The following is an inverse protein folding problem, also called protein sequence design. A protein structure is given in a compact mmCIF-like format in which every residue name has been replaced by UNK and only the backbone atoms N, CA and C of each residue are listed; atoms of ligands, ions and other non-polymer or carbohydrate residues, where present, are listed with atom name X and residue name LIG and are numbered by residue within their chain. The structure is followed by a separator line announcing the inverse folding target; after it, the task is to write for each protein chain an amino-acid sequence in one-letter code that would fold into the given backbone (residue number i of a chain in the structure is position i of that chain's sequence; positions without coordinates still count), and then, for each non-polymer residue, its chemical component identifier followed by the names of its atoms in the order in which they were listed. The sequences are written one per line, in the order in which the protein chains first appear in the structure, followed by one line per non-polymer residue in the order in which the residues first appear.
data_IF_919108617345
#
_entry.id   IF_919108617345
#
_cell.length_a   1.000
_cell.length_b   1.000
_cell.length_c   1.000
_cell.angle_alpha   90.00
_cell.angle_beta   90.00
_cell.angle_gamma   90.00
#
_symmetry.space_group_name_H-M   'P 1'
#
loop_
_entity.id
_entity.type
_entity.pdbx_description
1 polymer ?
#
# COMPACT_ATOMS: atom_id res chain seq x y z
N UNK A 1 8.59 -50.90 14.05
CA UNK A 1 9.35 -50.04 12.47
C UNK A 1 9.73 -48.73 13.61
N UNK A 2 11.27 -48.95 13.48
CA UNK A 2 12.10 -47.63 14.21
C UNK A 2 11.52 -46.17 13.05
N UNK A 3 11.08 -45.15 14.03
CA UNK A 3 10.70 -44.25 13.51
C UNK A 3 12.01 -43.04 13.82
N UNK A 4 12.97 -43.08 12.73
CA UNK A 4 14.09 -42.18 12.42
C UNK A 4 13.53 -40.49 12.65
N UNK A 5 14.11 -39.80 13.36
CA UNK A 5 14.00 -38.54 13.70
C UNK A 5 13.88 -37.72 12.35
N UNK A 6 13.73 -37.69 11.16
CA UNK A 6 14.44 -37.09 10.56
C UNK A 6 14.13 -35.69 10.18
N UNK A 7 15.09 -34.92 10.45
CA UNK A 7 15.22 -33.40 10.10
C UNK A 7 14.53 -33.15 8.70
N UNK A 8 13.44 -32.67 9.07
CA UNK A 8 13.03 -32.22 7.97
C UNK A 8 12.92 -30.58 8.20
N UNK A 9 13.92 -30.52 7.05
CA UNK A 9 13.97 -29.24 6.48
C UNK A 9 13.12 -28.05 6.85
N UNK A 10 12.83 -27.07 6.92
CA UNK A 10 11.45 -25.87 6.92
C UNK A 10 10.82 -25.97 5.70
N UNK A 11 11.19 -26.24 4.60
CA UNK A 11 10.85 -25.87 3.14
C UNK A 11 10.37 -26.96 2.97
N UNK A 12 10.41 -28.38 3.36
CA UNK A 12 10.29 -29.78 2.92
C UNK A 12 8.48 -29.89 2.89
N UNK A 13 7.79 -29.57 4.13
CA UNK A 13 6.95 -29.53 4.45
C UNK A 13 5.69 -29.30 3.53
N UNK A 14 6.08 -27.88 2.47
CA UNK A 14 5.49 -27.50 1.57
C UNK A 14 5.20 -28.90 0.12
N UNK A 15 5.62 -29.53 0.04
CA UNK A 15 6.28 -30.64 -0.54
C UNK A 15 6.03 -32.16 -0.29
N UNK A 16 5.10 -31.73 0.96
CA UNK A 16 4.61 -33.13 1.85
C UNK A 16 5.57 -33.79 2.26
N UNK A 17 6.87 -33.28 2.83
CA UNK A 17 7.94 -33.90 3.81
C UNK A 17 8.68 -34.32 2.76
N UNK A 18 8.61 -34.67 1.63
CA UNK A 18 9.84 -34.87 0.64
C UNK A 18 10.95 -33.73 0.57
N UNK A 19 12.44 -34.75 0.23
CA UNK A 19 13.42 -34.19 -0.06
C UNK A 19 14.14 -34.11 -1.62
N UNK A 20 14.30 -33.18 -2.18
CA UNK A 20 14.41 -33.40 -3.46
C UNK A 20 13.74 -32.70 -4.70
N UNK A 21 13.45 -32.47 -5.42
CA UNK A 21 12.78 -31.76 -6.45
C UNK A 21 13.19 -32.77 -7.95
N UNK A 22 11.90 -33.35 -8.48
CA UNK A 22 11.75 -33.80 -9.61
C UNK A 22 11.91 -32.88 -10.61
N UNK A 23 12.45 -33.13 -12.08
CA UNK A 23 11.90 -32.10 -13.04
C UNK A 23 10.55 -31.96 -13.33
N UNK A 24 10.17 -31.21 -13.44
CA UNK A 24 8.47 -30.98 -14.60
C UNK A 24 8.05 -31.95 -15.02
N UNK A 25 7.12 -32.62 -15.30
CA UNK A 25 6.50 -33.39 -16.33
C UNK A 25 6.24 -32.80 -17.44
N UNK A 26 6.68 -33.30 -18.63
CA UNK A 26 6.37 -32.75 -19.83
C UNK A 26 4.80 -33.33 -20.49
N UNK A 27 3.86 -32.52 -20.68
CA UNK A 27 2.80 -32.89 -21.31
C UNK A 27 2.89 -33.34 -22.22
N UNK A 28 2.42 -34.34 -22.69
CA UNK A 28 2.22 -35.15 -24.22
C UNK A 28 1.12 -34.63 -24.98
N UNK A 29 0.54 -33.50 -24.63
CA UNK A 29 -0.06 -32.12 -25.78
C UNK A 29 0.20 -30.95 -24.82
N UNK A 30 1.46 -30.85 -25.29
CA UNK A 30 1.93 -29.57 -25.73
C UNK A 30 1.27 -28.02 -26.23
N UNK A 31 1.55 -28.26 -27.39
CA UNK A 31 1.14 -27.05 -28.29
C UNK A 31 -0.56 -26.61 -28.39
N UNK A 32 -1.01 -27.82 -28.98
CA UNK A 32 -2.71 -27.62 -29.43
C UNK A 32 -3.61 -28.18 -28.49
N UNK A 33 -4.75 -27.95 -27.68
CA UNK A 33 -5.52 -28.74 -27.37
C UNK A 33 -6.03 -29.88 -28.08
N UNK A 34 -6.72 -30.72 -27.51
CA UNK A 34 -7.42 -32.19 -27.77
C UNK A 34 -8.68 -31.78 -28.11
N UNK A 35 -9.63 -30.99 -26.99
CA UNK A 35 -10.99 -30.78 -27.38
C UNK A 35 -11.14 -29.41 -27.30
N UNK A 36 -12.21 -28.57 -27.77
CA UNK A 36 -12.95 -27.45 -27.23
C UNK A 36 -13.10 -27.36 -25.84
N UNK A 37 -13.05 -25.91 -25.31
CA UNK A 37 -13.51 -25.74 -24.22
C UNK A 37 -14.57 -25.80 -23.65
N UNK A 38 -15.15 -26.25 -22.52
CA UNK A 38 -16.06 -26.27 -22.04
C UNK A 38 -17.13 -24.85 -22.24
N UNK A 39 -17.97 -24.94 -21.74
CA UNK A 39 -18.92 -23.81 -21.54
C UNK A 39 -18.51 -23.12 -20.12
N UNK A 40 -18.75 -23.55 -18.97
CA UNK A 40 -17.91 -23.07 -17.97
C UNK A 40 -16.81 -22.36 -18.11
N UNK A 41 -15.46 -23.49 -18.72
CA UNK A 41 -14.28 -22.46 -19.06
C UNK A 41 -14.27 -21.28 -19.85
N UNK A 42 -15.26 -21.10 -21.02
CA UNK A 42 -15.56 -19.83 -21.81
C UNK A 42 -15.94 -18.74 -20.74
N UNK A 43 -17.02 -19.21 -20.00
CA UNK A 43 -17.32 -18.51 -19.12
C UNK A 43 -16.68 -17.58 -17.63
N UNK A 44 -15.69 -18.53 -17.21
CA UNK A 44 -14.58 -18.48 -16.53
C UNK A 44 -13.62 -17.21 -17.15
N UNK A 45 -12.91 -17.41 -18.84
CA UNK A 45 -12.42 -16.63 -18.94
C UNK A 45 -13.36 -15.29 -19.57
N UNK A 46 -14.64 -15.37 -20.07
CA UNK A 46 -15.29 -14.27 -20.32
C UNK A 46 -15.60 -13.19 -18.91
N UNK A 47 -15.30 -13.81 -17.81
CA UNK A 47 -15.35 -13.15 -16.35
C UNK A 47 -14.24 -12.14 -16.62
N UNK A 48 -12.80 -12.60 -17.17
CA UNK A 48 -11.83 -11.84 -17.32
C UNK A 48 -11.86 -11.34 -17.94
N UNK A 49 -11.56 -10.04 -18.10
CA UNK A 49 -11.02 -9.08 -18.98
C UNK A 49 -9.72 -9.14 -19.52
N UNK A 50 -9.61 -9.95 -20.88
CA UNK A 50 -8.53 -10.11 -21.67
C UNK A 50 -8.48 -9.15 -22.97
N UNK A 51 -7.29 -8.48 -23.45
CA UNK A 51 -7.23 -7.92 -24.36
C UNK A 51 -6.43 -6.40 -24.17
N UNK A 52 -6.94 -6.00 -25.23
CA UNK A 52 -6.57 -4.38 -25.30
C UNK A 52 -8.12 -3.46 -25.02
N UNK A 53 -8.33 -2.33 -24.27
CA UNK A 53 -9.21 -2.00 -24.33
C UNK A 53 -10.27 -0.75 -25.52
N UNK A 54 -11.15 -1.15 -25.75
CA UNK A 54 -11.83 -0.30 -26.70
C UNK A 54 -11.33 1.14 -27.17
N UNK A 55 -11.01 0.93 -28.19
CA UNK A 55 -11.15 2.50 -28.50
C UNK A 55 -9.36 3.02 -28.22
N UNK A 56 -8.31 2.14 -28.07
CA UNK A 56 -6.76 2.04 -27.77
C UNK A 56 -6.30 1.63 -28.95
N UNK A 57 -5.33 1.99 -29.54
CA UNK A 57 -4.51 1.74 -30.90
C UNK A 57 -4.22 0.39 -30.58
N UNK A 58 -4.08 -0.36 -31.39
CA UNK A 58 -3.39 -1.51 -31.16
C UNK A 58 -1.82 -1.29 -31.62
N UNK A 59 -0.52 -1.56 -30.74
CA UNK A 59 0.36 -1.25 -31.19
C UNK A 59 1.09 -1.72 -32.53
N UNK A 60 2.00 -1.05 -33.67
CA UNK A 60 2.25 -2.00 -35.10
C UNK A 60 3.80 -2.24 -35.06
N UNK A 61 3.87 -3.35 -35.21
CA UNK A 61 5.36 -3.91 -35.37
C UNK A 61 5.44 -4.47 -36.67
N UNK A 62 6.51 -4.17 -37.04
CA UNK A 62 6.75 -4.82 -38.65
C UNK A 62 6.93 -6.46 -38.52
N UNK A 63 6.42 -7.07 -39.34
CA UNK A 63 6.22 -8.55 -39.11
C UNK A 63 5.30 -9.29 -37.70
N UNK A 64 4.46 -8.24 -37.39
CA UNK A 64 3.70 -8.97 -36.14
C UNK A 64 2.56 -8.20 -36.28
N UNK A 65 1.31 -9.24 -36.51
CA UNK A 65 -0.13 -8.58 -36.44
C UNK A 65 -0.46 -8.72 -35.04
N UNK A 66 -0.64 -7.46 -33.97
CA UNK A 66 -1.28 -7.83 -32.18
C UNK A 66 -2.30 -7.85 -33.08
N UNK A 67 -3.51 -8.72 -32.30
CA UNK A 67 -4.72 -8.84 -32.09
C UNK A 67 -5.01 -8.30 -30.98
N UNK A 68 -6.29 -7.99 -30.94
CA UNK A 68 -6.87 -7.40 -29.71
C UNK A 68 -7.08 -8.12 -28.54
N UNK A 69 -7.97 -9.01 -29.45
CA UNK A 69 -8.42 -10.20 -28.17
C UNK A 69 -7.10 -11.56 -28.46
N UNK A 70 -7.13 -12.20 -26.99
CA UNK A 70 -6.13 -13.42 -27.64
C UNK A 70 -6.29 -14.40 -28.79
N UNK A 71 -5.34 -14.88 -29.51
CA UNK A 71 -5.92 -16.31 -31.05
C UNK A 71 -5.86 -17.19 -30.07
N UNK A 72 -6.67 -18.05 -30.07
CA UNK A 72 -7.12 -19.47 -29.75
C UNK A 72 -6.58 -20.27 -30.64
N UNK A 73 -5.74 -21.31 -30.03
CA UNK A 73 -5.22 -22.52 -30.65
C UNK A 73 -6.14 -23.00 -31.46
N UNK A 74 -6.20 -23.94 -32.43
CA UNK A 74 -6.93 -24.60 -33.56
C UNK A 74 -6.91 -25.64 -32.64
N UNK A 75 -8.06 -26.70 -32.26
CA UNK A 75 -8.18 -28.28 -31.66
C UNK A 75 -7.91 -28.76 -32.52
N UNK A 76 -6.71 -29.81 -32.39
CA UNK A 76 -6.51 -31.41 -32.91
C UNK A 76 -6.70 -32.43 -32.15
N UNK A 77 -7.68 -33.11 -32.39
CA UNK A 77 -8.10 -34.21 -32.18
C UNK A 77 -7.20 -35.32 -31.79
N UNK A 78 -7.23 -36.33 -31.22
CA UNK A 78 -6.52 -37.28 -30.97
C UNK A 78 -6.56 -37.89 -31.91
N UNK A 79 -7.83 -38.59 -32.95
CA UNK A 79 -7.89 -38.96 -34.28
C UNK A 79 -7.00 -38.54 -35.43
N UNK A 80 -7.22 -37.38 -35.85
CA UNK A 80 -6.21 -36.52 -36.44
C UNK A 80 -5.00 -36.54 -36.50
N UNK A 81 -4.50 -36.94 -35.06
CA UNK A 81 -2.85 -36.58 -34.63
C UNK A 81 -2.67 -38.02 -34.89
N UNK A 82 -3.12 -39.08 -34.58
CA UNK A 82 -2.86 -40.58 -35.34
C UNK A 82 -3.22 -40.59 -36.67
N UNK A 83 -3.99 -40.13 -37.33
CA UNK A 83 -3.64 -39.83 -38.84
C UNK A 83 -2.88 -38.93 -39.66
N UNK A 84 -2.03 -38.40 -38.54
CA UNK A 84 -0.81 -37.66 -38.92
C UNK A 84 0.26 -38.63 -39.16
N UNK A 85 0.07 -39.27 -37.92
CA UNK A 85 1.56 -40.28 -37.36
C UNK A 85 1.85 -41.38 -39.11
N UNK A 86 0.41 -41.82 -39.33
CA UNK A 86 0.13 -42.84 -39.97
C UNK A 86 0.01 -42.32 -41.48
N UNK A 87 0.56 -41.51 -42.17
CA UNK A 87 0.81 -40.24 -43.36
C UNK A 87 1.74 -40.12 -43.65
N UNK A 88 2.75 -40.76 -42.32
CA UNK A 88 4.36 -40.65 -42.48
C UNK A 88 4.88 -41.75 -43.45
N UNK A 89 4.54 -41.80 -44.84
CA UNK A 89 4.71 -42.90 -45.33
C UNK A 89 6.90 -43.21 -45.30
N UNK A 90 6.95 -44.04 -44.58
CA UNK A 90 8.12 -44.40 -44.89
C UNK A 90 8.38 -45.08 -46.44
N UNK A 91 9.20 -45.11 -47.02
CA UNK A 91 9.64 -45.13 -48.47
C UNK A 91 9.47 -46.76 -48.75
N UNK A 92 8.78 -47.36 -48.84
CA UNK A 92 7.91 -48.87 -49.36
C UNK A 92 9.19 -49.31 -50.53
N UNK A 93 10.23 -49.67 -49.72
CA UNK A 93 11.13 -50.63 -50.44
C UNK A 93 10.49 -52.13 -50.00
N UNK A 94 10.25 -53.29 -50.88
CA UNK A 94 9.74 -54.45 -50.91
C UNK A 94 10.44 -55.13 -49.87
N UNK A 95 10.01 -55.92 -49.24
CA UNK A 95 10.71 -56.60 -48.11
C UNK A 95 11.89 -57.74 -48.54
N UNK A 96 11.62 -58.31 -49.55
CA UNK A 96 12.67 -58.93 -50.44
C UNK A 96 14.34 -58.32 -50.91
N UNK A 97 14.05 -57.21 -50.67
CA UNK A 97 15.32 -56.31 -51.44
C UNK A 97 16.40 -56.06 -49.94
N UNK A 98 15.50 -55.64 -49.00
CA UNK A 98 16.04 -54.96 -47.54
C UNK A 98 17.38 -55.62 -46.67
N UNK A 99 18.39 -54.66 -46.70
CA UNK A 99 19.25 -55.43 -45.68
C UNK A 99 18.52 -55.54 -44.27
N UNK A 100 19.11 -56.31 -43.30
CA UNK A 100 18.61 -56.77 -42.26
C UNK A 100 19.15 -55.92 -41.31
N UNK A 101 19.37 -54.73 -41.62
CA UNK A 101 19.53 -53.30 -40.46
C UNK A 101 18.46 -52.60 -40.95
N UNK A 102 17.94 -52.65 -42.37
CA UNK A 102 16.05 -51.70 -42.27
C UNK A 102 15.51 -52.20 -42.12
N UNK A 103 15.15 -53.80 -42.35
CA UNK A 103 14.12 -54.49 -41.24
C UNK A 103 13.99 -53.98 -39.75
N UNK A 104 15.33 -53.58 -38.82
CA UNK A 104 15.09 -53.48 -37.87
C UNK A 104 15.01 -52.26 -37.94
N UNK A 105 15.25 -51.28 -38.61
CA UNK A 105 14.77 -50.00 -38.66
C UNK A 105 13.14 -49.33 -38.49
N UNK A 106 12.74 -50.25 -39.74
CA UNK A 106 11.16 -50.26 -39.92
C UNK A 106 10.47 -51.12 -38.54
N UNK A 107 10.87 -52.15 -38.10
CA UNK A 107 10.17 -52.69 -37.23
C UNK A 107 10.37 -51.52 -35.48
N UNK A 108 11.74 -50.86 -35.63
CA UNK A 108 11.86 -49.99 -34.58
C UNK A 108 10.39 -48.83 -34.69
N UNK A 109 10.62 -48.44 -35.89
CA UNK A 109 9.65 -46.69 -35.87
C UNK A 109 8.50 -47.19 -36.10
N UNK A 110 8.01 -49.16 -36.63
CA UNK A 110 6.55 -49.17 -36.05
C UNK A 110 6.09 -49.76 -35.05
N UNK A 111 6.81 -49.64 -33.77
CA UNK A 111 7.15 -49.91 -33.12
C UNK A 111 7.03 -48.26 -32.07
N UNK A 112 7.76 -46.98 -32.25
CA UNK A 112 7.97 -45.96 -32.27
C UNK A 112 6.61 -45.74 -32.34
N UNK A 113 6.11 -46.31 -33.47
CA UNK A 113 4.27 -45.40 -33.79
C UNK A 113 3.52 -45.96 -33.03
N UNK A 114 3.71 -47.19 -32.56
CA UNK A 114 2.28 -48.22 -31.48
C UNK A 114 2.02 -47.64 -30.38
N UNK A 115 3.64 -47.07 -29.78
CA UNK A 115 4.02 -46.72 -28.74
C UNK A 115 3.06 -45.26 -28.72
N UNK A 116 3.30 -44.14 -29.26
CA UNK A 116 2.93 -43.05 -29.61
C UNK A 116 1.34 -42.79 -29.88
N UNK A 117 1.13 -43.75 -30.84
CA UNK A 117 -0.25 -44.15 -30.62
C UNK A 117 -1.07 -44.27 -28.88
N UNK A 118 -0.58 -45.38 -28.77
CA UNK A 118 -0.96 -45.83 -26.98
C UNK A 118 -1.12 -44.97 -26.34
N UNK A 119 0.10 -44.00 -26.07
CA UNK A 119 0.53 -42.64 -25.23
C UNK A 119 -0.57 -41.45 -25.39
N UNK A 120 -1.01 -41.40 -27.05
CA UNK A 120 -2.13 -40.82 -27.24
C UNK A 120 -3.38 -40.65 -26.39
N UNK A 121 -3.62 -42.51 -26.74
CA UNK A 121 -5.19 -43.30 -26.59
C UNK A 121 -5.13 -42.99 -24.90
N UNK A 122 -4.70 -42.88 -24.17
CA UNK A 122 -4.32 -43.19 -22.84
C UNK A 122 -4.53 -41.96 -22.11
N UNK A 123 -3.68 -40.96 -22.58
CA UNK A 123 -3.55 -39.59 -22.41
C UNK A 123 -5.41 -38.95 -22.39
N UNK A 124 -5.63 -39.36 -23.67
CA UNK A 124 -6.91 -39.04 -23.68
C UNK A 124 -7.98 -39.38 -23.00
N UNK A 125 -7.69 -41.00 -22.17
CA UNK A 125 -8.94 -41.31 -21.67
C UNK A 125 -8.92 -40.63 -20.01
N UNK A 126 -7.15 -40.55 -20.07
CA UNK A 126 -6.99 -39.69 -18.24
C UNK A 126 -7.41 -38.32 -18.29
N UNK A 127 -7.80 -37.52 -19.61
CA UNK A 127 -7.81 -35.94 -19.78
C UNK A 127 -9.53 -36.43 -18.85
N UNK A 128 -10.24 -37.10 -19.74
CA UNK A 128 -11.91 -37.41 -19.57
C UNK A 128 -12.22 -37.60 -18.23
N UNK A 129 -11.38 -38.81 -18.09
CA UNK A 129 -11.77 -38.78 -16.61
C UNK A 129 -11.10 -37.54 -15.78
N UNK A 130 -10.52 -36.84 -16.03
CA UNK A 130 -9.84 -35.95 -14.73
C UNK A 130 -11.11 -34.88 -15.02
N UNK A 131 -11.84 -34.55 -16.06
CA UNK A 131 -12.71 -33.68 -16.55
C UNK A 131 -14.26 -34.52 -15.64
N UNK A 132 -14.76 -35.80 -15.54
CA UNK A 132 -15.87 -36.15 -14.97
C UNK A 132 -15.91 -35.81 -13.63
N UNK A 133 -14.11 -35.88 -12.80
CA UNK A 133 -14.17 -35.67 -11.73
C UNK A 133 -14.21 -34.22 -11.07
N UNK A 134 -13.65 -33.53 -12.34
CA UNK A 134 -14.19 -32.38 -12.06
C UNK A 134 -15.33 -31.40 -12.27
N UNK A 135 -16.06 -32.15 -13.06
CA UNK A 135 -17.64 -32.10 -12.57
C UNK A 135 -18.06 -32.52 -11.51
N UNK A 136 -17.88 -33.51 -11.47
CA UNK A 136 -18.78 -34.12 -10.45
C UNK A 136 -18.15 -33.44 -8.84
N UNK A 137 -17.06 -32.86 -8.74
CA UNK A 137 -16.44 -31.74 -7.31
C UNK A 137 -17.26 -30.78 -7.67
N UNK A 138 -17.34 -30.19 -8.54
CA UNK A 138 -18.57 -28.54 -8.79
C UNK A 138 -19.76 -29.13 -8.24
N UNK A 139 -20.41 -29.89 -8.98
CA UNK A 139 -22.25 -30.33 -8.30
C UNK A 139 -22.17 -30.82 -7.17
N UNK A 140 -20.97 -31.33 -6.16
CA UNK A 140 -20.98 -31.55 -4.86
C UNK A 140 -20.66 -29.95 -4.40
N UNK A 141 -19.82 -29.26 -4.85
CA UNK A 141 -19.63 -28.06 -4.01
C UNK A 141 -20.62 -27.26 -4.06
N UNK A 142 -21.41 -27.38 -5.35
CA UNK A 142 -22.87 -26.63 -5.75
C UNK A 142 -24.36 -26.79 -4.80
N UNK A 143 -24.11 -28.10 -4.91
CA UNK A 143 -25.10 -28.81 -3.50
C UNK A 143 -24.32 -28.37 -1.84
N UNK A 144 -23.27 -28.38 -1.74
CA UNK A 144 -22.44 -27.93 -0.12
C UNK A 144 -22.77 -26.40 0.04
N UNK A 145 -22.80 -25.42 -1.16
CA UNK A 145 -23.67 -23.73 -1.21
C UNK A 145 -25.04 -23.67 -1.29
N UNK A 146 -25.79 -24.58 -1.79
CA UNK A 146 -27.26 -24.95 -1.80
C UNK A 146 -27.61 -25.03 -0.25
N UNK A 147 -26.83 -25.81 0.40
CA UNK A 147 -26.92 -26.65 1.89
C UNK A 147 -26.41 -25.75 3.11
N UNK A 148 -25.52 -24.86 2.52
CA UNK A 148 -25.28 -23.76 3.46
C UNK A 148 -25.87 -22.79 2.96
N UNK A 149 -26.47 -22.79 2.09
CA UNK A 149 -27.65 -21.20 1.87
C UNK A 149 -28.98 -21.52 2.98
N UNK A 150 -28.83 -22.29 4.37
CA UNK A 150 -30.09 -22.89 4.86
C UNK A 150 -31.01 -21.82 5.66
N UNK A 151 -32.22 -21.81 4.77
CA UNK A 151 -33.29 -21.58 5.74
C UNK A 151 -33.82 -21.96 6.80
N UNK A 152 -33.48 -21.23 8.07
CA UNK A 152 -33.81 -21.68 9.54
C UNK A 152 -35.04 -22.63 9.25
N UNK A 153 -34.88 -23.54 9.99
CA UNK A 153 -36.40 -24.86 9.92
C UNK A 153 -37.08 -24.08 10.89
N UNK A 154 -38.74 -24.20 10.54
CA UNK A 154 -39.79 -23.52 11.12
C UNK A 154 -39.53 -23.83 12.02
N UNK A 155 -39.33 -24.73 12.82
CA UNK A 155 -39.26 -24.90 14.64
C UNK A 155 -38.14 -24.11 14.75
N UNK A 156 -37.00 -24.20 14.31
CA UNK A 156 -35.93 -23.33 14.71
C UNK A 156 -36.92 -21.43 14.72
N UNK A 157 -37.34 -21.32 14.11
CA UNK A 157 -37.90 -19.96 14.16
C UNK A 157 -38.97 -19.37 14.95
N UNK A 158 -39.38 -20.58 15.69
CA UNK A 158 -40.55 -20.50 16.68
C UNK A 158 -40.02 -21.07 18.06
N UNK A 159 -39.00 -21.59 18.31
CA UNK A 159 -38.12 -22.05 19.38
C UNK A 159 -36.96 -21.50 19.57
N UNK A 160 -36.39 -20.77 19.03
CA UNK A 160 -35.35 -20.11 19.31
C UNK A 160 -35.72 -18.26 19.14
N UNK A 161 -35.13 -17.91 20.80
CA UNK A 161 -35.36 -16.56 21.49
C UNK A 161 -35.23 -15.67 19.78
N UNK A 162 -35.68 -14.66 19.38
CA UNK A 162 -35.59 -13.91 18.31
C UNK A 162 -35.08 -12.63 18.97
N UNK A 163 -33.71 -12.16 18.68
CA UNK A 163 -32.71 -11.21 18.73
C UNK A 163 -33.02 -10.34 17.01
N UNK A 164 -33.80 -10.17 16.38
CA UNK A 164 -34.01 -10.07 15.19
C UNK A 164 -34.30 -8.48 15.09
N UNK A 165 -34.49 -7.85 15.77
CA UNK A 165 -34.91 -6.60 16.60
C UNK A 165 -33.77 -5.88 16.54
N UNK A 166 -32.78 -6.30 17.26
CA UNK A 166 -31.21 -5.92 17.23
C UNK A 166 -30.39 -5.98 15.82
N UNK A 167 -30.60 -7.06 15.51
CA UNK A 167 -29.86 -7.36 14.04
C UNK A 167 -30.28 -7.06 12.88
N UNK A 168 -31.72 -6.44 12.33
CA UNK A 168 -32.75 -6.07 11.72
C UNK A 168 -32.36 -4.58 11.14
N UNK A 169 -31.47 -4.12 11.73
CA UNK A 169 -30.93 -2.90 11.56
C UNK A 169 -29.60 -2.62 10.80
N UNK A 170 -29.46 -1.64 10.06
CA UNK A 170 -28.05 -1.07 9.84
C UNK A 170 -26.79 -0.91 11.20
N UNK A 171 -25.69 -2.24 11.24
CA UNK A 171 -25.07 -2.08 12.12
C UNK A 171 -24.69 -0.67 12.53
N UNK A 172 -24.20 0.20 11.73
CA UNK A 172 -24.03 1.84 11.96
C UNK A 172 -24.97 2.60 11.27
N UNK A 173 -25.35 3.64 12.55
CA UNK A 173 -26.27 4.65 11.55
C UNK A 173 -25.68 5.63 10.93
N UNK A 174 -26.16 5.69 9.31
CA UNK A 174 -24.67 6.76 8.65
C UNK A 174 -25.40 8.44 8.91
N UNK A 175 -24.37 9.13 9.42
CA UNK A 175 -24.55 10.65 9.52
C UNK A 175 -25.86 10.98 8.75
N UNK A 176 -26.54 11.72 9.14
CA UNK A 176 -26.98 13.11 8.37
C UNK A 176 -26.46 14.02 7.95
N UNK A 177 -27.42 14.77 6.70
CA UNK A 177 -26.54 15.56 5.97
C UNK A 177 -26.01 16.88 7.26
N UNK A 178 -27.17 17.01 8.04
CA UNK A 178 -26.73 18.28 8.91
C UNK A 178 -25.89 17.73 10.26
N UNK A 179 -25.42 17.15 10.63
CA UNK A 179 -24.72 15.85 11.37
C UNK A 179 -23.20 16.22 10.56
N UNK A 180 -23.24 16.14 9.54
CA UNK A 180 -21.98 15.67 8.92
C UNK A 180 -21.63 16.94 8.52
N UNK A 181 -22.54 18.30 8.13
CA UNK A 181 -21.99 19.54 7.32
C UNK A 181 -21.57 20.64 9.16
N UNK A 182 -21.89 19.62 10.43
CA UNK A 182 -21.65 20.25 11.93
C UNK A 182 -19.83 19.35 12.25
N UNK A 183 -19.97 18.64 11.84
CA UNK A 183 -18.44 17.67 11.94
C UNK A 183 -17.43 18.65 10.59
N UNK A 184 -17.90 19.05 9.64
CA UNK A 184 -16.97 19.26 8.33
C UNK A 184 -16.57 20.63 9.29
N UNK A 185 -17.91 21.65 9.52
CA UNK A 185 -17.06 23.08 10.05
C UNK A 185 -16.59 23.23 11.42
N UNK A 186 -16.34 22.11 12.19
CA UNK A 186 -15.52 21.95 13.12
C UNK A 186 -14.30 21.51 12.62
N UNK A 187 -14.28 20.72 11.48
CA UNK A 187 -12.79 19.89 10.95
C UNK A 187 -12.24 21.81 10.53
N UNK A 188 -12.80 22.20 9.65
CA UNK A 188 -12.64 23.84 9.34
C UNK A 188 -12.08 24.80 9.98
N UNK A 189 -12.59 24.87 11.39
CA UNK A 189 -12.63 25.01 12.62
C UNK A 189 -10.74 25.23 12.83
N UNK A 190 -10.90 23.66 13.57
CA UNK A 190 -9.48 23.84 13.96
C UNK A 190 -8.28 23.59 13.10
N UNK A 191 -8.79 23.56 11.84
CA UNK A 191 -7.72 23.86 10.33
C UNK A 191 -7.09 25.24 10.74
N UNK A 192 -8.73 25.90 10.97
CA UNK A 192 -7.99 27.29 10.61
C UNK A 192 -7.26 27.98 12.48
N UNK A 193 -7.43 27.37 13.17
CA UNK A 193 -6.95 27.63 14.85
C UNK A 193 -5.52 27.55 14.93
N UNK A 194 -4.91 25.99 14.15
CA UNK A 194 -3.79 25.66 14.14
C UNK A 194 -2.81 26.55 12.92
N UNK A 195 -3.58 26.80 11.83
CA UNK A 195 -2.87 27.84 10.99
C UNK A 195 -2.58 29.03 11.10
N UNK A 196 -3.93 29.55 12.30
CA UNK A 196 -3.72 30.72 12.91
C UNK A 196 -2.37 31.36 14.28
N UNK A 197 -2.19 29.61 14.94
CA UNK A 197 -1.72 29.49 15.97
C UNK A 197 0.07 29.51 15.07
N UNK A 198 0.53 28.73 14.11
CA UNK A 198 1.70 29.09 13.10
C UNK A 198 1.89 30.42 12.61
N UNK A 199 1.02 31.56 12.72
CA UNK A 199 1.42 32.56 12.19
C UNK A 199 1.44 33.27 13.55
N UNK A 200 0.69 33.41 14.47
CA UNK A 200 1.31 34.29 15.72
C UNK A 200 2.68 33.54 16.01
N UNK A 201 3.10 32.61 16.13
CA UNK A 201 4.13 32.03 16.36
C UNK A 201 4.89 33.25 15.72
N UNK A 202 5.19 32.46 13.67
CA UNK A 202 5.39 33.24 13.13
C UNK A 202 5.69 34.99 13.25
N UNK A 203 4.56 35.79 13.68
CA UNK A 203 5.04 37.12 14.20
C UNK A 203 5.44 37.48 15.32
N UNK A 204 5.34 36.77 15.99
CA UNK A 204 5.93 36.81 18.04
C UNK A 204 7.94 36.87 17.21
N UNK A 205 8.49 35.67 16.53
CA UNK A 205 9.39 35.56 15.97
C UNK A 205 9.96 36.94 15.09
N UNK A 206 9.14 37.66 14.45
CA UNK A 206 9.61 38.35 13.54
C UNK A 206 9.41 39.48 14.87
N UNK A 207 8.41 40.38 15.52
CA UNK A 207 8.66 40.92 16.55
C UNK A 207 10.08 40.63 17.44
N UNK A 208 10.42 40.08 17.99
CA UNK A 208 11.57 39.53 18.29
C UNK A 208 12.88 39.62 18.09
N UNK A 209 12.83 39.79 16.59
CA UNK A 209 13.95 39.75 15.56
C UNK A 209 13.99 41.55 15.29
N UNK A 210 13.07 42.09 15.02
CA UNK A 210 12.94 43.17 15.19
C UNK A 210 13.00 44.14 16.62
N UNK A 211 12.56 43.76 17.64
CA UNK A 211 13.17 44.24 18.75
C UNK A 211 15.08 44.02 18.55
N UNK A 212 15.48 43.00 18.20
CA UNK A 212 16.71 42.70 18.42
C UNK A 212 17.78 43.27 17.54
N UNK A 213 16.81 43.53 16.35
CA UNK A 213 17.61 44.87 15.15
C UNK A 213 18.26 46.03 15.81
N UNK A 214 17.42 46.49 16.80
CA UNK A 214 18.22 47.73 17.78
C UNK A 214 19.54 47.28 18.28
N UNK A 215 19.67 46.01 17.90
CA UNK A 215 21.39 45.54 18.79
C UNK A 215 22.49 45.49 16.92
N UNK A 216 21.25 45.18 15.65
CA UNK A 216 22.10 44.88 14.73
C UNK A 216 23.13 45.80 14.12
N UNK A 217 24.56 45.39 13.89
CA UNK A 217 25.21 46.19 13.39
C UNK A 217 25.08 46.05 11.53
N UNK A 218 24.97 47.43 11.03
CA UNK A 218 23.83 47.51 9.96
C UNK A 218 24.75 48.32 8.64
N UNK A 219 25.52 49.16 9.49
CA UNK A 219 26.49 50.35 8.46
C UNK A 219 27.93 50.10 9.58
N UNK A 220 28.71 50.64 8.63
CA UNK A 220 30.73 50.67 8.85
C UNK A 220 30.62 51.13 9.66
N UNK A 221 30.08 52.24 10.16
CA UNK A 221 30.39 53.40 11.78
C UNK A 221 29.49 52.55 12.52
N UNK A 222 28.53 51.86 12.39
CA UNK A 222 28.11 50.85 14.20
C UNK A 222 28.96 50.04 14.28
N UNK A 223 29.79 49.09 13.09
CA UNK A 223 30.73 48.10 13.34
C UNK A 223 32.02 48.75 13.70
N UNK A 224 32.54 49.73 13.53
CA UNK A 224 33.52 50.78 14.32
C UNK A 224 33.65 51.14 15.52
N UNK A 225 32.25 51.32 15.84
CA UNK A 225 31.93 51.64 17.55
C UNK A 225 31.48 50.10 17.94
N UNK A 226 31.20 49.25 17.72
CA UNK A 226 30.59 48.08 18.21
C UNK A 226 32.34 47.21 18.60
N UNK A 227 33.25 47.57 17.55
CA UNK A 227 34.57 47.17 17.85
C UNK A 227 35.26 47.57 18.94
N UNK A 228 35.00 49.28 18.88
CA UNK A 228 35.82 49.68 19.62
C UNK A 228 34.82 49.35 21.03
N UNK A 229 34.04 49.62 21.46
CA UNK A 229 33.16 48.97 22.55
C UNK A 229 33.39 47.17 23.21
N UNK A 230 33.27 46.56 22.20
CA UNK A 230 33.59 45.30 22.83
C UNK A 230 35.22 45.11 23.07
N UNK A 231 35.85 45.93 22.51
CA UNK A 231 37.35 45.90 22.97
C UNK A 231 38.23 46.81 23.98
N UNK A 232 37.78 47.58 24.03
CA UNK A 232 37.90 48.45 25.06
C UNK A 232 37.26 48.77 26.27
N UNK A 233 35.44 48.79 26.45
CA UNK A 233 34.66 48.82 27.61
C UNK A 233 34.15 47.46 27.42
N UNK A 234 34.01 46.93 27.05
CA UNK A 234 33.14 45.20 27.41
C UNK A 234 34.53 44.21 27.82
N UNK A 235 35.84 44.45 27.82
CA UNK A 235 36.87 43.61 28.15
C UNK A 235 36.63 42.72 29.27
N UNK A 236 36.14 43.51 30.56
CA UNK A 236 35.91 43.08 31.35
C UNK A 236 34.78 42.10 31.76
N UNK A 237 33.80 42.27 30.81
CA UNK A 237 32.67 41.40 30.51
C UNK A 237 32.48 39.93 29.55
N UNK A 238 33.78 39.77 28.55
CA UNK A 238 34.45 38.70 27.97
C UNK A 238 34.70 37.39 29.04
N UNK A 239 36.39 38.50 30.13
CA UNK A 239 36.76 37.23 31.04
C UNK A 239 35.18 37.44 32.11
N UNK A 240 34.93 37.71 32.45
CA UNK A 240 33.61 37.30 33.33
C UNK A 240 32.41 36.29 32.55
N UNK A 241 32.05 36.34 31.22
CA UNK A 241 31.45 35.39 30.26
C UNK A 241 32.00 34.33 30.37
N UNK A 242 33.45 34.57 29.93
CA UNK A 242 34.54 33.42 30.20
C UNK A 242 34.26 32.49 31.23
N UNK A 243 34.63 32.84 32.08
CA UNK A 243 34.52 32.10 33.56
C UNK A 243 33.19 31.69 34.14
N UNK A 244 31.64 32.70 33.51
CA UNK A 244 30.70 31.96 33.73
C UNK A 244 30.41 30.57 32.78
N UNK A 245 31.21 30.69 31.49
CA UNK A 245 30.76 29.49 30.48
C UNK A 245 31.63 28.41 31.35
N UNK A 246 33.44 29.07 31.71
CA UNK A 246 33.85 27.62 32.66
C UNK A 246 33.05 26.71 34.10
N UNK A 247 32.36 28.26 34.55
CA UNK A 247 31.76 27.75 36.27
C UNK A 247 30.59 26.74 35.61
N UNK A 248 29.60 26.97 34.22
CA UNK A 248 28.59 26.02 34.24
C UNK A 248 29.64 24.32 33.41
N UNK A 249 30.43 24.85 32.07
CA UNK A 249 31.08 23.56 32.22
C UNK A 249 31.84 22.44 33.36
N UNK A 250 32.27 23.16 34.53
CA UNK A 250 32.78 22.08 35.25
C UNK A 250 31.83 22.24 36.53
N UNK A 251 30.47 22.49 35.85
CA UNK A 251 29.07 22.20 36.90
C UNK A 251 28.69 23.27 37.93
N UNK A 252 29.53 23.89 38.37
CA UNK A 252 29.27 24.77 39.52
C UNK A 252 28.20 25.89 38.82
N UNK A 253 26.93 25.09 38.93
CA UNK A 253 25.74 26.16 38.90
C UNK A 253 25.46 27.44 39.48
N UNK A 254 25.82 28.37 39.41
CA UNK A 254 25.63 29.54 39.90
C UNK A 254 24.30 30.02 39.92
N UNK A 255 23.32 29.66 41.20
CA UNK A 255 21.69 30.21 41.06
C UNK A 255 21.36 31.05 41.03
N UNK A 256 21.66 32.36 41.12
CA UNK A 256 21.44 34.07 40.95
C UNK A 256 21.19 34.55 40.05
N UNK A 257 22.15 33.74 39.07
CA UNK A 257 22.28 34.28 37.76
C UNK A 257 20.72 33.33 36.62
N UNK A 258 20.59 32.27 37.15
CA UNK A 258 19.83 31.04 36.18
C UNK A 258 18.09 31.96 36.94
N UNK A 259 17.83 32.75 38.59
CA UNK A 259 16.97 32.78 38.91
C UNK A 259 16.44 34.56 38.17
N UNK A 260 17.29 35.09 37.92
CA UNK A 260 17.25 36.14 37.59
C UNK A 260 16.38 35.80 36.18
N UNK A 261 17.56 35.47 35.20
CA UNK A 261 16.83 35.57 33.88
C UNK A 261 15.35 34.30 34.01
N UNK A 262 14.97 33.33 34.49
CA UNK A 262 14.11 32.94 35.23
C UNK A 262 12.85 33.72 35.17
N UNK A 263 13.13 34.72 36.07
CA UNK A 263 12.14 36.04 36.64
C UNK A 263 12.00 36.84 35.54
N UNK A 264 12.85 36.93 34.89
CA UNK A 264 12.39 38.28 33.66
C UNK A 264 11.75 37.17 32.46
N UNK A 265 12.10 36.61 32.54
CA UNK A 265 11.15 34.97 31.23
C UNK A 265 9.12 34.57 31.88
N UNK A 266 8.93 34.36 33.40
CA UNK A 266 8.36 34.41 33.54
C UNK A 266 7.40 36.00 33.62
N UNK A 267 7.90 37.16 33.65
CA UNK A 267 7.38 37.92 33.97
C UNK A 267 7.28 38.69 32.63
N UNK A 268 7.83 38.71 31.26
CA UNK A 268 7.46 38.34 29.80
C UNK A 268 6.38 37.37 29.61
N UNK A 269 5.92 36.66 29.88
CA UNK A 269 5.21 35.74 29.90
C UNK A 269 4.19 35.75 30.25
N UNK A 270 3.73 36.58 31.58
CA UNK A 270 2.61 36.72 32.17
C UNK A 270 2.01 37.86 32.19
N UNK A 271 3.12 39.30 31.29
CA UNK A 271 2.37 40.21 31.10
C UNK A 271 2.14 40.54 29.39
N UNK A 272 3.00 39.30 28.38
CA UNK A 272 2.92 38.91 27.42
C UNK A 272 3.56 39.57 26.67
N UNK A 273 5.34 40.42 27.18
CA UNK A 273 6.13 41.02 26.87
C UNK A 273 7.05 40.15 26.18
N UNK A 274 8.11 40.75 25.90
CA UNK A 274 8.91 40.19 24.99
C UNK A 274 10.88 40.91 25.33
N UNK A 275 11.40 40.15 26.25
CA UNK A 275 12.81 41.08 27.15
C UNK A 275 12.35 42.26 27.66
N UNK A 276 11.28 42.08 28.04
CA UNK A 276 10.53 44.05 28.74
C UNK A 276 9.98 44.75 27.60
N UNK A 277 10.05 44.29 26.40
CA UNK A 277 9.47 45.05 25.21
C UNK A 277 7.90 44.93 24.73
N UNK A 278 7.53 45.08 24.28
CA UNK A 278 6.27 44.86 24.18
C UNK A 278 5.69 43.63 23.34
N UNK A 279 4.62 42.81 23.61
CA UNK A 279 4.77 41.94 22.78
C UNK A 279 3.54 41.71 21.69
N UNK A 280 3.55 40.50 20.91
CA UNK A 280 2.16 40.73 19.77
C UNK A 280 0.88 41.05 19.91
N UNK A 281 0.62 40.52 21.32
CA UNK A 281 -0.91 41.00 21.76
C UNK A 281 -1.27 42.53 22.19
N UNK A 282 -0.39 43.24 22.45
CA UNK A 282 0.04 44.42 22.77
C UNK A 282 0.14 45.22 21.82
N UNK A 283 0.81 45.32 20.85
CA UNK A 283 0.90 45.41 19.41
C UNK A 283 -0.35 45.06 18.28
N UNK A 284 -0.95 44.23 18.53
CA UNK A 284 -2.61 43.97 17.88
C UNK A 284 -3.54 44.60 18.30
N UNK A 285 -3.50 44.65 20.04
CA UNK A 285 -4.59 45.91 20.55
C UNK A 285 -4.30 47.18 20.44
N UNK A 286 -3.03 47.36 20.05
CA UNK A 286 -2.91 48.86 20.20
C UNK A 286 -3.29 49.36 18.28
N UNK A 287 -2.54 48.35 17.54
CA UNK A 287 -3.05 48.68 15.96
C UNK A 287 -4.38 48.43 15.84
N UNK A 288 -5.26 47.47 16.67
CA UNK A 288 -6.85 47.58 16.51
C UNK A 288 -7.53 48.68 17.13
N UNK A 289 -7.17 49.62 17.78
CA UNK A 289 -7.89 50.37 18.41
C UNK A 289 -8.92 49.96 19.45
N UNK A 290 -9.33 48.59 19.68
CA UNK A 290 -9.62 48.15 20.85
C UNK A 290 -9.81 48.47 21.58
N UNK A 291 -8.27 48.41 22.61
CA UNK A 291 -7.56 48.91 23.62
C UNK A 291 -8.04 50.56 24.14
N UNK A 292 -8.02 51.52 22.91
CA UNK A 292 -8.56 52.87 23.26
C UNK A 292 -10.23 52.76 23.71
N UNK A 293 -10.82 51.81 22.76
CA UNK A 293 -12.42 52.20 22.62
C UNK A 293 -12.41 51.14 24.32
N UNK A 294 -11.80 50.21 24.70
CA UNK A 294 -12.54 49.90 25.66
C UNK A 294 -11.74 50.59 26.93
N UNK A 295 -10.81 51.99 26.81
CA UNK A 295 -10.29 52.66 27.73
C UNK A 295 -11.43 53.99 27.79
N UNK A 296 -12.15 54.47 26.40
CA UNK A 296 -13.39 55.39 26.47
C UNK A 296 -14.35 54.50 27.22
N UNK A 297 -14.62 53.60 26.91
CA UNK A 297 -16.03 52.87 27.26
C UNK A 297 -16.01 52.51 28.98
N UNK A 298 -14.72 52.52 29.80
CA UNK A 298 -14.65 52.12 30.91
C UNK A 298 -14.70 53.79 31.58
N UNK A 299 -13.64 54.64 30.83
CA UNK A 299 -13.83 56.33 31.48
C UNK A 299 -15.61 56.51 31.15
N UNK A 300 -16.07 56.69 30.18
CA UNK A 300 -17.83 56.78 30.21
C UNK A 300 -18.39 56.21 31.16
N UNK A 301 -18.37 54.84 31.80
CA UNK A 301 -18.92 54.39 32.53
C UNK A 301 -18.51 54.81 34.50
N UNK A 302 -17.44 54.92 34.01
CA UNK A 302 -16.98 56.01 35.39
C UNK A 302 -17.30 57.24 35.51
N UNK A 303 -17.37 58.07 34.68
CA UNK A 303 -17.95 59.53 34.67
C UNK A 303 -19.63 59.15 34.47
N UNK A 304 -19.94 58.08 34.68
CA UNK A 304 -21.59 57.99 34.66
C UNK A 304 -22.10 57.18 35.55
N UNK A 305 -21.33 57.02 37.07
CA UNK A 305 -21.52 56.46 38.15
C UNK A 305 -20.90 58.02 39.01
#
# INVERSE_FOLDING_TARGET
MRVSTVSLGKRTLKHGGKSGILPDVRPIFRHNPIRPKTAHEIEEESRIEQGFAEGVPLPKKKGFKFSRMPVEKPVLTVKERIERIDKVHVLAVPDGKQTKEQLWAKQREQLRKQYLKEAYETESKRIEKLEAMQTKKRELDAQEKESKQHKESETAQYTLPTIDSYLSGPIMRPRTPEEQAIVDEKRMLNRKLSELEVMNAKATDLLELYHAAANYITTEEELELAIKDAFELEVGRFESSARLIEDKVSGYANPYVNSKNKEQYIKDVAFGQINGQPGLDMVKDTLSGEAELIRREAQRKLNHN
#
